data_IF_199921554974
#
_entry.id   IF_199921554974
#
_cell.length_a   1.000
_cell.length_b   1.000
_cell.length_c   1.000
_cell.angle_alpha   90.00
_cell.angle_beta   90.00
_cell.angle_gamma   90.00
#
_symmetry.space_group_name_H-M   'P 1'
#
loop_
_entity.id
_entity.type
_entity.pdbx_description
1 polymer ?
#
# COMPACT_ATOMS: atom_id res chain seq x y z
N UNK A 1 7.29 -16.17 25.76
CA UNK A 1 6.66 -16.25 24.73
C UNK A 1 5.32 -16.30 24.42
N UNK A 2 4.99 -15.15 24.35
CA UNK A 2 3.85 -14.73 24.06
C UNK A 2 3.33 -15.61 22.34
N UNK A 3 3.16 -16.43 22.07
CA UNK A 3 2.67 -16.89 21.16
C UNK A 3 1.35 -16.01 21.04
N UNK A 4 0.79 -15.79 20.03
CA UNK A 4 -0.63 -15.11 19.98
C UNK A 4 -1.31 -16.57 20.18
N UNK A 5 -2.11 -16.56 21.22
CA UNK A 5 -3.13 -17.99 21.39
C UNK A 5 -4.07 -17.78 20.57
N UNK A 6 -4.14 -18.79 19.64
CA UNK A 6 -5.40 -18.97 19.10
C UNK A 6 -6.31 -19.32 20.08
N UNK A 7 -7.21 -18.25 20.02
CA UNK A 7 -8.81 -17.68 20.71
C UNK A 7 -9.29 -17.17 19.57
N UNK A 8 -10.25 -17.74 18.92
CA UNK A 8 -10.92 -17.12 18.04
C UNK A 8 -11.24 -16.20 18.08
N UNK A 9 -11.63 -15.73 19.42
CA UNK A 9 -12.03 -14.17 19.49
C UNK A 9 -11.87 -13.01 19.22
N UNK A 10 -10.34 -12.62 19.04
CA UNK A 10 -10.17 -11.42 18.31
C UNK A 10 -10.10 -11.24 16.68
N UNK A 11 -10.21 -12.49 16.10
CA UNK A 11 -10.37 -12.47 14.75
C UNK A 11 -12.28 -12.12 14.38
N UNK A 12 -12.93 -12.84 15.34
CA UNK A 12 -14.10 -12.69 15.27
C UNK A 12 -14.55 -10.84 15.14
N UNK A 13 -14.13 -10.48 16.84
CA UNK A 13 -14.60 -9.03 16.99
C UNK A 13 -14.05 -8.31 15.84
N UNK A 14 -13.15 -8.23 15.15
CA UNK A 14 -13.27 -7.82 13.55
C UNK A 14 -14.25 -7.87 12.85
N UNK A 15 -14.71 -8.31 12.80
CA UNK A 15 -15.87 -8.59 12.08
C UNK A 15 -17.55 -8.87 12.52
N UNK A 16 -17.42 -7.96 13.69
CA UNK A 16 -18.93 -7.67 14.92
C UNK A 16 -19.46 -6.44 13.89
N UNK A 17 -20.61 -6.76 13.83
CA UNK A 17 -21.56 -5.06 13.70
C UNK A 17 -21.43 -3.68 14.09
N UNK A 18 -20.54 -4.43 15.54
CA UNK A 18 -20.34 -3.06 16.26
C UNK A 18 -18.64 -2.32 16.17
N UNK A 19 -18.85 -1.17 15.97
CA UNK A 19 -17.71 -0.28 15.60
C UNK A 19 -16.67 -0.13 16.63
N UNK A 20 -16.99 -0.47 17.71
CA UNK A 20 -16.30 -0.12 18.64
C UNK A 20 -15.33 -1.59 19.32
N UNK A 21 -16.22 -2.55 19.02
CA UNK A 21 -15.31 -4.04 18.80
C UNK A 21 -14.64 -4.30 17.83
N UNK A 22 -15.03 -3.97 16.74
CA UNK A 22 -13.92 -3.85 15.39
C UNK A 22 -12.64 -2.76 15.93
N UNK A 23 -13.07 -1.63 16.43
CA UNK A 23 -11.78 -0.97 16.87
C UNK A 23 -10.80 -1.26 17.79
N UNK A 24 -11.31 -1.80 18.83
CA UNK A 24 -10.80 -2.13 19.73
C UNK A 24 -9.52 -3.58 19.38
N UNK A 25 -10.27 -4.44 18.65
CA UNK A 25 -9.78 -6.01 18.31
C UNK A 25 -8.44 -5.26 17.15
N UNK A 26 -8.93 -4.50 16.23
CA UNK A 26 -8.25 -3.76 15.24
C UNK A 26 -6.51 -3.25 16.55
N UNK A 27 -7.41 -2.62 17.31
CA UNK A 27 -5.88 -1.65 18.12
C UNK A 27 -5.42 -2.98 18.84
N UNK A 28 -5.75 -3.64 19.63
CA UNK A 28 -4.84 -5.29 19.90
C UNK A 28 -3.74 -5.77 18.80
N UNK A 29 -4.53 -6.07 17.98
CA UNK A 29 -3.65 -6.41 16.58
C UNK A 29 -2.48 -5.30 16.37
N UNK A 30 -2.46 -4.05 16.36
CA UNK A 30 -1.62 -3.08 15.88
C UNK A 30 -0.66 -3.23 17.06
N UNK A 31 -1.11 -3.06 18.65
CA UNK A 31 -0.06 -3.06 20.23
C UNK A 31 0.55 -4.51 20.06
N UNK A 32 0.29 -5.71 19.11
CA UNK A 32 0.81 -7.00 19.01
C UNK A 32 1.57 -6.83 17.71
N UNK A 33 1.64 -6.51 16.83
CA UNK A 33 2.80 -6.53 15.69
C UNK A 33 3.24 -5.14 15.60
N UNK A 34 3.64 -4.42 16.97
CA UNK A 34 4.35 -3.71 17.10
C UNK A 34 5.43 -3.91 18.30
N UNK A 35 5.27 -5.22 18.42
CA UNK A 35 6.00 -6.32 19.97
C UNK A 35 7.15 -7.18 18.56
N UNK A 36 8.55 -6.93 19.08
CA UNK A 36 10.06 -7.53 18.14
C UNK A 36 9.24 -9.02 17.84
N UNK A 37 8.70 -9.99 19.10
CA UNK A 37 9.01 -11.28 19.06
C UNK A 37 7.55 -11.83 18.56
N UNK A 38 6.42 -11.26 18.05
CA UNK A 38 5.43 -11.82 17.72
C UNK A 38 5.78 -12.90 16.63
N UNK A 39 5.12 -13.61 16.69
CA UNK A 39 5.57 -14.76 15.35
C UNK A 39 4.49 -15.26 14.79
N UNK A 40 3.54 -15.17 13.76
CA UNK A 40 2.80 -15.45 12.91
C UNK A 40 3.10 -16.58 12.23
N UNK A 41 2.20 -17.77 12.41
CA UNK A 41 1.96 -19.02 11.55
C UNK A 41 1.41 -18.56 10.46
N UNK A 42 1.59 -19.78 8.83
CA UNK A 42 1.40 -19.51 8.13
C UNK A 42 -0.74 -19.07 7.97
N UNK A 43 -0.79 -19.62 8.29
CA UNK A 43 -2.50 -19.98 8.64
C UNK A 43 -2.59 -18.11 9.17
N UNK A 44 -2.15 -17.82 10.01
CA UNK A 44 -2.62 -16.56 10.93
C UNK A 44 -1.93 -15.43 10.38
N UNK A 45 -0.89 -15.89 9.29
CA UNK A 45 -0.56 -14.50 8.59
C UNK A 45 -1.54 -14.17 7.30
N UNK A 46 -2.23 -15.31 6.83
CA UNK A 46 -3.26 -15.31 5.86
C UNK A 46 -4.73 -14.82 6.17
N UNK A 47 -5.22 -14.65 7.60
CA UNK A 47 -6.25 -14.50 7.97
C UNK A 47 -6.00 -12.82 8.60
N UNK A 48 -4.66 -12.48 9.25
CA UNK A 48 -4.59 -11.59 9.48
C UNK A 48 -5.26 -9.83 8.24
N UNK A 49 -3.88 -10.88 6.92
CA UNK A 49 -3.80 -9.76 6.00
C UNK A 49 -5.39 -9.71 5.52
N UNK A 50 -5.83 -11.20 5.27
CA UNK A 50 -7.48 -11.22 4.63
C UNK A 50 -8.51 -9.90 5.30
N UNK A 51 -8.03 -10.03 6.63
CA UNK A 51 -8.89 -9.17 7.68
C UNK A 51 -8.65 -7.44 7.62
N UNK A 52 -7.50 -7.44 7.60
CA UNK A 52 -7.42 -5.98 7.69
C UNK A 52 -6.95 -5.25 6.63
N UNK A 53 -7.57 -5.97 5.02
CA UNK A 53 -7.72 -5.47 3.93
C UNK A 53 -9.28 -5.47 3.68
N UNK A 54 -9.89 -6.18 4.18
CA UNK A 54 -11.32 -6.25 4.79
C UNK A 54 -12.12 -5.14 4.93
N UNK A 55 -11.04 -4.41 6.67
CA UNK A 55 -11.33 -3.66 7.07
C UNK A 55 -10.95 -2.28 6.56
N UNK A 56 -10.43 -2.11 5.41
CA UNK A 56 -9.69 -0.67 4.80
C UNK A 56 -11.37 -0.67 4.08
N UNK A 57 -12.32 -1.35 4.09
CA UNK A 57 -13.68 -1.44 3.55
C UNK A 57 -14.94 -1.23 4.44
N UNK A 58 -14.34 -0.40 6.16
CA UNK A 58 -15.35 -0.78 6.56
C UNK A 58 -15.74 0.43 6.28
N UNK A 59 -17.17 0.33 7.42
CA UNK A 59 -18.16 2.23 7.32
C UNK A 59 -17.78 3.03 7.76
N UNK A 60 -16.96 2.30 8.99
CA UNK A 60 -15.98 3.79 9.71
C UNK A 60 -14.79 3.89 9.40
N UNK A 61 -14.81 5.68 9.66
CA UNK A 61 -13.27 5.63 9.00
C UNK A 61 -12.11 5.45 10.18
N UNK A 62 -12.63 5.77 11.06
CA UNK A 62 -11.45 5.66 12.31
C UNK A 62 -11.40 4.04 12.20
N UNK A 63 -12.15 2.95 12.46
CA UNK A 63 -11.38 1.39 11.86
C UNK A 63 -10.61 1.50 10.46
N UNK A 64 -11.21 2.24 9.29
CA UNK A 64 -10.18 1.78 8.31
C UNK A 64 -9.18 2.54 8.59
N UNK A 65 -8.50 3.61 9.07
CA UNK A 65 -7.96 4.50 9.46
C UNK A 65 -6.66 3.50 10.39
N UNK A 66 -7.07 2.74 11.52
CA UNK A 66 -6.91 2.09 12.66
C UNK A 66 -5.58 0.95 11.63
N UNK A 67 -6.69 0.46 10.60
CA UNK A 67 -6.53 -1.00 9.32
C UNK A 67 -5.17 -0.43 8.66
N UNK A 68 -5.55 0.46 8.05
CA UNK A 68 -4.25 1.34 6.99
C UNK A 68 -2.99 1.23 8.14
N UNK A 69 -3.14 1.67 9.30
CA UNK A 69 -1.56 1.97 9.80
C UNK A 69 -1.15 0.52 10.39
N UNK A 70 -2.10 -0.57 10.66
CA UNK A 70 -1.21 -1.94 11.04
C UNK A 70 -0.45 -2.67 9.96
N UNK A 71 -0.96 -1.73 8.42
CA UNK A 71 -0.11 -2.47 7.72
C UNK A 71 1.30 -2.33 7.72
N UNK A 72 1.47 -1.28 8.35
CA UNK A 72 2.85 -0.84 8.33
C UNK A 72 3.80 -1.54 9.00
N UNK A 73 3.55 -1.87 10.34
CA UNK A 73 4.27 -3.31 10.86
C UNK A 73 4.11 -4.44 10.48
N UNK A 74 2.84 -4.91 9.47
CA UNK A 74 2.62 -6.28 9.46
C UNK A 74 3.33 -6.57 8.20
N UNK A 75 3.61 -5.50 6.85
CA UNK A 75 4.67 -6.39 5.95
C UNK A 75 6.24 -6.45 6.35
N UNK A 76 6.48 -6.05 7.17
CA UNK A 76 8.01 -6.52 8.39
C UNK A 76 7.76 -8.27 9.14
N UNK A 77 6.47 -8.49 9.07
CA UNK A 77 6.14 -9.76 10.64
C UNK A 77 5.82 -10.55 9.21
N UNK A 78 5.15 -10.55 8.13
CA UNK A 78 4.76 -11.91 7.13
C UNK A 78 5.53 -12.19 6.26
N UNK A 79 5.31 -13.20 5.41
CA UNK A 79 6.00 -13.77 4.87
C UNK A 79 5.73 -13.19 2.94
N UNK A 80 6.75 -12.82 2.14
CA UNK A 80 7.09 -12.34 0.83
C UNK A 80 5.41 -12.59 -0.19
N UNK A 81 4.88 -13.55 0.02
CA UNK A 81 3.69 -13.80 -0.41
C UNK A 81 2.75 -13.08 -0.03
N UNK A 82 2.14 -12.95 1.38
CA UNK A 82 1.43 -11.99 1.97
C UNK A 82 1.62 -10.67 1.48
N UNK A 83 3.11 -10.31 1.58
CA UNK A 83 3.43 -8.75 0.87
C UNK A 83 2.53 -8.27 -0.15
N UNK A 84 2.79 -9.56 -1.13
CA UNK A 84 2.72 -9.14 -2.22
C UNK A 84 0.94 -9.14 -2.47
N UNK A 85 0.14 -10.03 -1.70
CA UNK A 85 -1.02 -9.78 -1.75
C UNK A 85 -1.61 -8.54 -1.35
N UNK A 86 -0.82 -8.17 -0.23
CA UNK A 86 -1.43 -6.79 0.18
C UNK A 86 -1.43 -5.58 -0.95
N UNK A 87 -0.21 -5.57 -1.46
CA UNK A 87 0.24 -4.52 -2.94
C UNK A 87 -0.72 -4.73 -3.82
N UNK A 88 -0.80 -6.11 -4.15
CA UNK A 88 -2.02 -6.09 -5.34
C UNK A 88 -2.95 -5.90 -5.30
N UNK A 89 -3.99 -6.25 -4.05
CA UNK A 89 -5.02 -5.75 -3.60
C UNK A 89 -5.22 -4.33 -3.22
N UNK A 90 -4.02 -3.35 -2.94
CA UNK A 90 -4.16 -1.97 -2.76
C UNK A 90 -3.97 -1.50 -4.18
N UNK A 91 -3.66 -1.86 -4.87
CA UNK A 91 -3.52 -1.44 -6.39
C UNK A 91 -4.59 -1.60 -7.18
N UNK A 92 -5.50 -2.77 -6.55
CA UNK A 92 -6.78 -3.03 -7.51
C UNK A 92 -7.40 -2.08 -6.93
N UNK A 93 -7.65 -1.40 -5.80
CA UNK A 93 -8.38 -0.79 -4.62
C UNK A 93 -8.26 0.91 -5.10
N UNK A 94 -7.17 1.28 -5.72
CA UNK A 94 -6.60 2.62 -5.90
C UNK A 94 -7.49 3.15 -7.23
N UNK A 95 -7.50 2.20 -7.72
CA UNK A 95 -8.37 2.48 -9.53
C UNK A 95 -10.18 2.08 -9.09
N UNK A 96 -10.46 1.72 -7.74
CA UNK A 96 -12.07 1.48 -7.88
C UNK A 96 -13.18 2.97 -7.89
N UNK A 97 -14.13 2.41 -8.31
CA UNK A 97 -15.46 3.67 -8.29
C UNK A 97 -15.30 4.40 -7.04
N UNK A 98 -15.29 3.34 -5.83
CA UNK A 98 -15.14 4.09 -4.64
C UNK A 98 -14.14 4.82 -3.38
N UNK A 99 -14.27 6.19 -3.86
CA UNK A 99 -13.79 6.96 -3.57
C UNK A 99 -12.83 7.02 -2.36
N UNK A 100 -13.60 6.80 -1.12
CA UNK A 100 -13.49 6.20 0.39
C UNK A 100 -12.21 5.29 0.43
N UNK A 101 -12.69 3.91 -0.56
CA UNK A 101 -11.79 3.22 -0.89
C UNK A 101 -10.57 3.33 -1.67
N UNK A 102 -10.62 4.03 -2.17
CA UNK A 102 -9.27 4.53 -3.38
C UNK A 102 -8.26 5.12 -2.48
N UNK A 103 -8.88 6.25 -1.29
CA UNK A 103 -8.28 6.58 -0.69
C UNK A 103 -7.21 6.37 0.69
N UNK A 104 -7.71 5.72 1.15
CA UNK A 104 -7.89 4.68 2.30
C UNK A 104 -6.52 3.45 1.30
N UNK A 105 -6.65 3.04 -0.10
CA UNK A 105 -6.11 2.09 -0.33
C UNK A 105 -4.46 3.52 -0.62
N UNK A 106 -4.70 4.27 -1.03
CA UNK A 106 -3.35 5.60 -1.94
C UNK A 106 -2.83 4.94 -0.27
N UNK A 107 -3.37 6.36 0.97
CA UNK A 107 -2.39 6.20 1.71
C UNK A 107 -1.68 4.61 2.58
N UNK A 108 -2.62 3.30 2.19
CA UNK A 108 -1.97 1.96 2.60
C UNK A 108 -0.54 1.97 1.43
N UNK A 109 -0.59 1.86 0.46
CA UNK A 109 0.56 1.47 -0.75
C UNK A 109 1.65 2.60 0.05
N UNK A 110 1.54 3.56 0.08
CA UNK A 110 2.31 4.83 0.72
C UNK A 110 2.92 4.34 1.77
N UNK A 111 2.19 4.52 2.84
CA UNK A 111 2.72 3.21 4.27
C UNK A 111 3.42 2.26 4.21
N UNK A 112 2.94 0.80 3.38
CA UNK A 112 3.64 -0.69 2.74
C UNK A 112 4.88 0.18 1.82
N UNK A 113 5.30 1.05 0.63
CA UNK A 113 6.14 2.01 0.49
C UNK A 113 7.64 2.46 1.48
N UNK A 114 6.99 2.82 2.14
CA UNK A 114 7.47 3.63 3.36
C UNK A 114 7.87 2.80 4.55
N UNK A 115 7.73 1.27 4.75
CA UNK A 115 8.31 0.32 5.79
C UNK A 115 8.44 -0.74 4.73
N UNK A 116 8.52 -1.05 3.84
CA UNK A 116 9.33 -2.21 2.81
C UNK A 116 11.08 -2.00 3.37
N UNK A 117 11.27 -3.11 3.81
CA UNK A 117 12.84 -3.15 3.88
C UNK A 117 13.85 -2.90 2.84
N UNK A 118 14.78 -1.72 2.62
CA UNK A 118 15.89 -1.78 1.63
C UNK A 118 16.45 -3.13 1.27
N UNK A 119 16.98 -3.81 2.39
CA UNK A 119 17.69 -4.79 1.98
C UNK A 119 17.31 -6.25 1.95
N UNK A 120 15.66 -6.02 1.48
CA UNK A 120 15.09 -7.09 0.62
C UNK A 120 14.84 -7.33 -0.82
N UNK A 121 16.02 -7.07 -1.20
CA UNK A 121 16.45 -6.17 -2.82
C UNK A 121 15.28 -7.20 -3.80
N UNK A 122 15.50 -8.51 -3.18
CA UNK A 122 14.62 -9.49 -4.17
C UNK A 122 13.02 -9.33 -4.07
N UNK A 123 12.28 -9.26 -2.60
CA UNK A 123 10.84 -9.05 -2.67
C UNK A 123 10.55 -7.36 -3.33
N UNK A 124 11.43 -6.68 -2.90
CA UNK A 124 11.48 -4.95 -3.13
C UNK A 124 11.30 -4.76 -4.53
N UNK A 125 12.03 -5.62 -5.57
CA UNK A 125 11.74 -5.82 -6.79
C UNK A 125 10.90 -6.32 -7.75
N UNK A 126 10.40 -7.08 -6.80
CA UNK A 126 9.23 -8.23 -7.34
C UNK A 126 7.63 -7.09 -7.04
N UNK A 127 7.63 -6.15 -6.13
CA UNK A 127 6.81 -5.25 -5.23
C UNK A 127 7.06 -4.12 -6.08
N UNK A 128 8.04 -3.55 -6.90
CA UNK A 128 8.42 -2.16 -7.32
C UNK A 128 7.66 -2.48 -8.82
N UNK A 129 7.93 -3.65 -9.19
CA UNK A 129 7.74 -4.38 -10.52
C UNK A 129 5.97 -4.22 -11.09
N UNK A 130 5.79 -5.08 -10.04
CA UNK A 130 4.20 -4.96 -10.12
C UNK A 130 3.43 -3.74 -9.82
N UNK A 131 3.62 -2.35 -8.86
CA UNK A 131 3.74 -1.17 -8.79
C UNK A 131 3.55 -0.47 -9.89
N UNK A 132 5.14 -0.53 -10.29
CA UNK A 132 5.30 0.54 -11.30
C UNK A 132 4.40 0.17 -13.05
N UNK A 133 4.04 -1.05 -12.84
CA UNK A 133 3.20 -1.34 -14.25
C UNK A 133 1.70 -0.71 -14.13
N UNK A 134 1.29 -1.04 -12.98
CA UNK A 134 -0.44 -0.27 -12.48
C UNK A 134 -0.16 1.32 -12.35
N UNK A 135 1.08 1.97 -12.12
CA UNK A 135 1.20 3.64 -11.51
C UNK A 135 1.13 3.70 -12.98
N UNK A 136 1.88 3.51 -13.86
CA UNK A 136 2.38 4.09 -15.58
C UNK A 136 0.90 4.17 -16.24
N UNK A 137 0.45 2.76 -15.86
CA UNK A 137 -0.98 2.56 -16.69
C UNK A 137 -2.27 3.15 -16.08
N UNK A 138 -2.15 3.71 -15.23
CA UNK A 138 -3.18 4.85 -14.42
C UNK A 138 -3.10 6.05 -15.15
N UNK A 139 -1.40 6.78 -14.66
CA UNK A 139 -1.10 7.63 -14.99
C UNK A 139 -1.50 8.14 -16.62
N UNK A 140 -1.16 7.17 -17.57
CA UNK A 140 -1.64 7.25 -18.97
C UNK A 140 -2.90 7.44 -19.08
N UNK A 141 -3.89 6.48 -18.79
CA UNK A 141 -5.01 6.27 -19.51
C UNK A 141 -6.29 6.34 -18.54
N UNK A 142 -5.99 7.07 -17.13
CA UNK A 142 -7.05 7.33 -16.63
C UNK A 142 -7.66 8.52 -16.83
N UNK A 143 -9.06 8.39 -17.20
CA UNK A 143 -10.12 9.64 -17.08
C UNK A 143 -10.12 10.75 -15.98
N UNK A 144 -10.06 9.62 -14.67
CA UNK A 144 -10.05 10.11 -13.35
C UNK A 144 -8.67 11.11 -13.07
N UNK A 145 -8.98 12.53 -13.17
CA UNK A 145 -7.48 13.04 -12.33
C UNK A 145 -7.18 12.37 -11.61
N UNK A 146 -8.25 12.99 -10.18
CA UNK A 146 -7.78 12.18 -8.94
C UNK A 146 -6.86 10.64 -8.40
N UNK A 147 -7.66 10.14 -9.61
CA UNK A 147 -6.58 8.62 -9.55
C UNK A 147 -5.25 8.54 -10.45
N UNK A 148 -5.03 9.91 -11.11
CA UNK A 148 -3.70 9.80 -12.27
C UNK A 148 -2.94 11.06 -11.17
N UNK A 149 -3.45 11.79 -10.07
CA UNK A 149 -2.54 12.48 -9.08
C UNK A 149 -2.06 11.46 -8.19
N UNK A 150 -3.24 10.83 -7.50
CA UNK A 150 -2.40 9.74 -6.76
C UNK A 150 -1.70 8.43 -7.23
N UNK A 151 -1.28 8.18 -8.33
CA UNK A 151 -0.62 7.27 -9.06
C UNK A 151 0.39 8.21 -8.90
N UNK A 152 0.49 9.42 -9.25
CA UNK A 152 1.66 10.18 -9.67
C UNK A 152 2.69 10.52 -8.55
N UNK A 153 2.04 10.60 -7.16
CA UNK A 153 2.49 10.87 -5.79
C UNK A 153 3.71 9.41 -5.42
N UNK A 154 2.37 8.24 -5.81
CA UNK A 154 2.64 6.98 -5.10
C UNK A 154 3.76 6.86 -6.11
N UNK A 155 3.92 6.86 -7.45
CA UNK A 155 5.23 6.26 -7.72
C UNK A 155 6.28 7.55 -7.91
N UNK A 156 6.33 8.86 -7.27
CA UNK A 156 6.92 9.74 -6.02
C UNK A 156 7.55 8.85 -5.59
N UNK A 157 6.81 8.45 -4.01
CA UNK A 157 7.61 7.77 -3.20
C UNK A 157 8.37 6.75 -3.85
N UNK A 158 8.15 6.13 -4.42
CA UNK A 158 8.42 4.72 -5.36
C UNK A 158 9.95 4.92 -5.58
N UNK A 159 10.33 6.06 -6.78
CA UNK A 159 10.94 6.27 -6.98
C UNK A 159 12.40 6.82 -6.46
N UNK A 160 11.80 7.87 -5.27
CA UNK A 160 12.52 8.08 -4.35
C UNK A 160 13.04 7.49 -3.02
N UNK A 161 12.27 5.88 -2.85
CA UNK A 161 13.09 5.11 -2.16
C UNK A 161 13.76 4.40 -2.51
N UNK A 162 12.95 3.63 -4.13
CA UNK A 162 14.26 2.69 -4.59
C UNK A 162 13.97 2.63 -6.11
N UNK A 163 14.08 3.91 -6.65
CA UNK A 163 14.45 4.05 -8.03
C UNK A 163 16.18 3.48 -9.00
N UNK A 164 17.05 2.89 -7.84
CA UNK A 164 17.91 2.39 -8.63
C UNK A 164 17.69 0.46 -8.80
N UNK A 165 16.84 0.27 -8.01
CA UNK A 165 15.83 -1.17 -8.22
C UNK A 165 14.82 -1.05 -9.88
N UNK A 166 14.75 0.54 -10.22
CA UNK A 166 13.60 0.42 -10.75
C UNK A 166 14.61 0.72 -12.61
N UNK A 167 15.46 0.60 -12.31
CA UNK A 167 16.27 1.08 -14.05
C UNK A 167 16.13 0.03 -15.21
N UNK A 168 15.48 -0.90 -15.03
CA UNK A 168 14.22 -1.70 -16.41
C UNK A 168 13.43 -1.18 -16.75
N UNK A 169 12.36 -0.02 -15.95
CA UNK A 169 11.11 0.57 -15.76
C UNK A 169 11.54 1.59 -15.78
N UNK A 170 12.24 2.43 -16.08
CA UNK A 170 12.81 3.54 -16.12
C UNK A 170 12.34 4.28 -17.74
N UNK A 171 12.57 3.87 -18.47
CA UNK A 171 12.06 4.08 -20.13
C UNK A 171 10.29 3.93 -19.83
N UNK A 172 10.24 3.02 -19.73
CA UNK A 172 8.48 2.73 -19.25
C UNK A 172 7.57 4.08 -18.10
N UNK A 173 8.42 4.57 -17.27
CA UNK A 173 7.94 5.63 -16.32
C UNK A 173 8.23 6.54 -17.38
N UNK A 174 9.55 6.72 -17.87
CA UNK A 174 9.22 8.46 -18.49
C UNK A 174 8.52 8.46 -19.79
N UNK A 175 8.09 7.34 -20.72
CA UNK A 175 7.10 7.80 -20.84
C UNK A 175 5.88 7.82 -20.94
N UNK A 176 5.28 7.56 -19.67
CA UNK A 176 4.28 7.80 -18.64
C UNK A 176 4.13 9.07 -18.12
N UNK A 177 5.28 9.50 -17.82
CA UNK A 177 5.14 10.88 -17.30
C UNK A 177 5.34 11.93 -18.35
N UNK A 178 6.54 11.96 -19.30
CA UNK A 178 6.48 13.19 -20.13
C UNK A 178 5.33 13.77 -20.38
N UNK A 179 4.25 13.15 -20.87
CA UNK A 179 3.35 13.67 -21.67
C UNK A 179 2.56 14.42 -20.66
N UNK A 180 2.44 14.13 -19.03
CA UNK A 180 1.57 15.00 -18.25
C UNK A 180 1.92 16.32 -18.02
N UNK A 181 3.36 16.61 -18.41
CA UNK A 181 3.77 17.90 -18.45
C UNK A 181 3.39 18.63 -19.27
N UNK A 182 2.10 18.22 -20.50
CA UNK A 182 1.32 19.17 -21.26
C UNK A 182 0.25 19.22 -20.99
N UNK A 183 -0.01 18.15 -19.35
CA UNK A 183 -1.34 18.41 -18.58
C UNK A 183 -1.91 19.89 -18.70
N UNK A 184 -3.15 19.74 -18.98
CA UNK A 184 -4.03 21.41 -18.88
C UNK A 184 -3.93 21.34 -17.02
N UNK A 185 -4.00 20.44 -16.50
CA UNK A 185 -4.08 20.67 -14.78
C UNK A 185 -2.72 20.64 -14.24
N UNK A 186 -2.54 22.23 -13.94
CA UNK A 186 -1.29 22.52 -13.50
C UNK A 186 -0.61 21.34 -11.87
N UNK A 187 -2.03 20.84 -11.02
CA UNK A 187 -1.83 20.08 -9.96
C UNK A 187 -0.58 18.80 -10.53
N UNK A 188 -1.12 18.26 -11.71
CA UNK A 188 -0.77 16.65 -12.50
C UNK A 188 0.77 17.43 -13.18
N UNK A 189 0.85 18.49 -13.74
CA UNK A 189 2.12 18.76 -14.01
C UNK A 189 3.68 19.25 -13.33
N UNK A 190 2.85 19.94 -11.79
CA UNK A 190 3.70 19.57 -10.85
C UNK A 190 4.43 18.44 -10.26
N UNK A 191 3.17 17.26 -10.26
CA UNK A 191 3.67 15.78 -9.24
C UNK A 191 4.24 15.13 -10.70
N UNK A 192 3.79 15.12 -11.91
CA UNK A 192 4.91 14.80 -12.98
C UNK A 192 6.27 15.10 -12.82
N UNK A 193 6.34 16.61 -12.99
CA UNK A 193 8.17 16.71 -12.59
C UNK A 193 8.26 16.59 -11.56
N UNK A 194 7.61 16.54 -10.15
CA UNK A 194 8.53 15.66 -8.83
C UNK A 194 8.71 14.36 -9.50
N UNK A 195 7.74 13.51 -10.09
CA UNK A 195 8.27 12.21 -10.49
C UNK A 195 9.77 12.24 -11.12
N UNK A 196 9.84 13.09 -12.22
CA UNK A 196 10.73 13.12 -13.18
C UNK A 196 11.66 13.42 -12.81
N UNK A 197 11.83 14.37 -11.40
CA UNK A 197 13.09 15.05 -10.40
C UNK A 197 13.63 13.58 -10.03
N UNK A 198 12.82 12.43 -9.49
CA UNK A 198 13.12 11.62 -8.91
C UNK A 198 13.80 10.64 -9.88
N UNK A 199 13.18 10.09 -10.55
CA UNK A 199 13.89 9.45 -11.76
C UNK A 199 15.30 9.87 -12.30
N UNK A 200 15.48 11.16 -12.39
CA UNK A 200 16.65 11.68 -12.90
C UNK A 200 18.37 11.36 -11.83
N UNK A 201 17.44 11.21 -10.68
CA UNK A 201 18.40 11.38 -9.26
C UNK A 201 18.66 9.81 -9.21
N UNK A 202 18.17 8.64 -10.02
CA UNK A 202 18.26 7.51 -9.87
C UNK A 202 19.60 6.82 -11.21
N UNK A 203 20.07 7.51 -12.22
CA UNK A 203 20.72 7.53 -13.41
C UNK A 203 21.89 8.03 -13.57
#
# INVERSE_FOLDING_TARGET
MSRLSTDGSNALDMTSSDKDFRFMATNDLMSELQKDNIKLDDDCEKKVVRMLLKLLEDKNGEVQNLAVKCLGPLVNKVKEIQVETIVDTLCSNMISNNEQLRDISSIGLKTVIAELSPNSTALVSTICKKITGRLANAISQHDDMGIRLEALEILSDLLNRFGNLLVSFHANIQDSLIPQLLCQRLAVRKRAITALSYLTMCC
#
